data_IF_779052387519
#
_entry.id   IF_779052387519
#
_cell.length_a   1.000
_cell.length_b   1.000
_cell.length_c   1.000
_cell.angle_alpha   90.00
_cell.angle_beta   90.00
_cell.angle_gamma   90.00
#
_symmetry.space_group_name_H-M   'P 1'
#
loop_
_entity.id
_entity.type
_entity.pdbx_description
1 polymer ?
#
# COMPACT_ATOMS: atom_id res chain seq x y z
N UNK A 1 12.87 3.22 -18.53
CA UNK A 1 14.67 2.52 -19.06
C UNK A 1 14.88 1.07 -18.36
N UNK A 2 14.97 0.09 -18.86
CA UNK A 2 15.75 -0.99 -18.47
C UNK A 2 17.31 -0.71 -18.11
N UNK A 3 17.84 -1.21 -16.99
CA UNK A 3 18.44 -1.38 -16.15
C UNK A 3 19.79 -2.60 -16.26
N UNK A 4 19.19 -4.02 -16.91
CA UNK A 4 20.04 -4.89 -17.02
C UNK A 4 19.90 -5.33 -18.26
N UNK A 5 20.91 -6.37 -18.15
CA UNK A 5 21.58 -6.67 -20.07
C UNK A 5 21.64 -8.03 -19.90
N UNK A 6 21.19 -8.95 -20.83
CA UNK A 6 21.64 -10.54 -21.35
C UNK A 6 22.45 -10.74 -20.83
N UNK A 7 22.57 -11.84 -19.62
CA UNK A 7 23.51 -12.42 -18.81
C UNK A 7 23.26 -12.33 -17.57
N UNK A 8 23.39 -11.11 -17.23
CA UNK A 8 23.06 -11.06 -15.94
C UNK A 8 22.32 -11.64 -14.69
N UNK A 9 22.26 -11.86 -14.10
CA UNK A 9 22.22 -13.46 -13.13
C UNK A 9 20.92 -11.78 -11.92
N UNK A 10 19.56 -12.08 -11.66
CA UNK A 10 18.76 -11.27 -10.63
C UNK A 10 18.38 -12.55 -9.70
N UNK A 11 17.91 -11.59 -8.94
CA UNK A 11 17.31 -12.42 -7.71
C UNK A 11 16.45 -11.71 -7.34
N UNK A 12 14.98 -12.44 -6.38
CA UNK A 12 13.72 -12.09 -6.14
C UNK A 12 13.80 -10.37 -5.73
N UNK A 13 13.28 -9.56 -5.95
CA UNK A 13 13.49 -8.35 -5.48
C UNK A 13 14.41 -7.05 -6.79
N UNK A 14 14.88 -7.93 -7.11
CA UNK A 14 16.18 -7.13 -8.01
C UNK A 14 15.33 -6.21 -8.72
N UNK A 15 16.18 -4.78 -9.54
CA UNK A 15 15.47 -4.00 -10.55
C UNK A 15 15.86 -4.46 -11.78
N UNK A 16 14.79 -4.64 -12.38
CA UNK A 16 15.35 -4.70 -14.00
C UNK A 16 14.82 -3.91 -15.07
N UNK A 17 13.93 -2.87 -14.21
CA UNK A 17 13.31 -1.24 -15.30
C UNK A 17 12.85 -0.28 -14.45
N UNK A 18 12.45 0.75 -15.14
CA UNK A 18 12.37 1.89 -14.32
C UNK A 18 11.36 3.21 -15.29
N UNK A 19 10.19 3.23 -14.67
CA UNK A 19 9.73 4.06 -15.78
C UNK A 19 8.96 5.22 -14.48
N UNK A 20 9.13 6.63 -15.31
CA UNK A 20 7.97 7.43 -14.43
C UNK A 20 6.71 7.28 -14.46
N UNK A 21 6.12 7.29 -13.08
CA UNK A 21 5.09 7.07 -12.82
C UNK A 21 3.95 8.66 -12.73
N UNK A 22 4.52 9.60 -11.64
CA UNK A 22 3.91 10.75 -11.63
C UNK A 22 5.51 11.86 -11.52
N UNK A 23 5.22 12.87 -11.39
CA UNK A 23 6.44 13.80 -11.67
C UNK A 23 7.42 13.36 -10.23
N UNK A 24 6.77 13.17 -9.28
CA UNK A 24 7.81 12.98 -8.23
C UNK A 24 8.02 11.45 -7.81
N UNK A 25 7.75 10.23 -8.72
CA UNK A 25 7.51 8.79 -8.64
C UNK A 25 8.06 8.15 -9.52
N UNK A 26 8.85 7.80 -9.09
CA UNK A 26 9.84 6.34 -10.59
C UNK A 26 9.18 4.79 -10.13
N UNK A 27 8.20 4.32 -10.68
CA UNK A 27 8.14 3.28 -10.55
C UNK A 27 9.08 2.50 -10.81
N UNK A 28 9.82 1.29 -9.92
CA UNK A 28 10.80 0.26 -10.28
C UNK A 28 10.24 -1.07 -10.54
N UNK A 29 10.23 -1.76 -11.40
CA UNK A 29 9.78 -3.04 -12.26
C UNK A 29 10.44 -4.04 -11.19
N UNK A 30 10.44 -4.76 -10.50
CA UNK A 30 11.15 -5.62 -9.53
C UNK A 30 11.12 -7.45 -10.35
N UNK A 31 11.90 -7.74 -9.99
CA UNK A 31 11.71 -9.40 -10.08
C UNK A 31 10.96 -10.23 -9.50
N UNK A 32 9.56 -10.98 -9.49
CA UNK A 32 8.68 -11.27 -8.44
C UNK A 32 9.38 -11.88 -7.59
N UNK A 33 8.39 -12.19 -6.03
CA UNK A 33 9.62 -13.01 -4.98
C UNK A 33 9.50 -14.63 -5.22
N UNK A 34 10.43 -14.98 -5.11
CA UNK A 34 10.81 -16.64 -5.29
C UNK A 34 11.29 -17.15 -7.06
N UNK A 35 11.68 -15.77 -7.45
CA UNK A 35 11.82 -15.92 -9.03
C UNK A 35 13.27 -15.42 -8.47
N UNK A 36 14.45 -16.35 -9.49
CA UNK A 36 15.47 -16.67 -9.87
C UNK A 36 16.88 -17.13 -10.86
N UNK A 37 16.87 -15.98 -11.59
CA UNK A 37 17.61 -16.49 -13.15
C UNK A 37 18.33 -15.73 -13.42
N UNK A 38 18.74 -16.12 -14.84
CA UNK A 38 19.60 -15.49 -15.52
C UNK A 38 18.71 -14.31 -16.53
N UNK A 39 19.06 -13.51 -17.36
CA UNK A 39 17.98 -12.73 -18.29
C UNK A 39 18.86 -13.20 -19.50
N UNK A 40 17.69 -13.19 -20.46
CA UNK A 40 17.78 -13.95 -21.67
C UNK A 40 17.93 -13.05 -22.96
N UNK A 41 16.94 -12.20 -22.62
CA UNK A 41 16.35 -11.49 -23.32
C UNK A 41 15.99 -10.21 -22.87
N UNK A 42 16.66 -8.94 -23.44
CA UNK A 42 16.20 -7.66 -23.30
C UNK A 42 15.41 -6.53 -24.41
N UNK A 43 14.35 -5.90 -24.07
CA UNK A 43 14.09 -5.09 -25.13
C UNK A 43 14.73 -3.41 -24.81
N UNK A 44 14.65 -2.63 -26.13
CA UNK A 44 15.44 -1.67 -26.25
C UNK A 44 14.80 -0.50 -25.41
N UNK A 45 15.86 0.45 -24.76
CA UNK A 45 14.36 1.68 -24.37
C UNK A 45 13.55 2.48 -25.30
N UNK A 46 12.40 2.11 -24.53
CA UNK A 46 11.38 2.64 -25.42
C UNK A 46 10.07 2.97 -24.68
N UNK A 47 8.73 3.22 -25.34
CA UNK A 47 7.45 3.26 -24.80
C UNK A 47 6.77 1.78 -24.70
N UNK A 48 6.68 1.28 -24.17
CA UNK A 48 5.89 -0.14 -23.78
C UNK A 48 4.60 0.19 -22.89
N UNK A 49 3.78 -1.20 -23.55
CA UNK A 49 2.47 -1.00 -22.46
C UNK A 49 2.88 -1.65 -21.61
N UNK A 50 1.95 -1.69 -20.12
CA UNK A 50 1.94 -2.46 -19.18
C UNK A 50 1.99 -3.97 -19.37
N UNK A 51 1.60 -4.76 -20.26
CA UNK A 51 1.67 -6.03 -20.34
C UNK A 51 3.01 -6.42 -21.16
N UNK A 52 3.65 -5.78 -22.06
CA UNK A 52 4.12 -6.41 -23.14
C UNK A 52 5.64 -6.64 -22.02
N UNK A 53 6.31 -8.14 -22.67
CA UNK A 53 7.41 -8.34 -21.95
C UNK A 53 8.48 -7.52 -22.43
N UNK A 54 9.15 -7.52 -21.00
CA UNK A 54 10.51 -6.06 -20.91
C UNK A 54 11.94 -7.01 -21.18
N UNK A 55 11.38 -8.19 -20.11
CA UNK A 55 13.01 -9.21 -19.65
C UNK A 55 12.38 -10.35 -19.93
N UNK A 56 13.03 -11.22 -20.25
CA UNK A 56 12.57 -12.86 -20.14
C UNK A 56 14.21 -13.03 -19.69
N UNK A 57 13.51 -13.46 -18.45
CA UNK A 57 14.54 -14.26 -16.89
C UNK A 57 13.96 -16.09 -17.32
N UNK A 58 15.47 -16.65 -17.55
CA UNK A 58 15.67 -17.96 -17.27
C UNK A 58 15.72 -18.64 -15.52
N UNK A 59 14.89 -19.18 -15.32
CA UNK A 59 15.40 -19.83 -13.82
C UNK A 59 16.32 -20.96 -13.94
N UNK A 60 16.59 -21.62 -12.40
CA UNK A 60 17.53 -22.84 -12.58
C UNK A 60 17.31 -24.10 -13.38
N UNK A 61 15.82 -24.51 -13.12
CA UNK A 61 15.50 -25.44 -14.31
C UNK A 61 15.21 -25.10 -15.03
N UNK A 62 15.53 -24.00 -16.24
CA UNK A 62 15.57 -23.99 -17.49
C UNK A 62 14.23 -23.14 -18.22
N UNK A 63 13.48 -23.02 -17.19
CA UNK A 63 11.95 -22.24 -17.58
C UNK A 63 11.98 -20.84 -17.65
N UNK A 64 11.53 -20.47 -18.89
CA UNK A 64 11.66 -19.00 -19.55
C UNK A 64 10.59 -18.31 -18.69
N UNK A 65 10.42 -17.32 -18.38
CA UNK A 65 9.92 -16.41 -17.22
C UNK A 65 9.83 -15.03 -17.85
N UNK A 66 8.48 -14.85 -18.25
CA UNK A 66 8.32 -12.93 -19.81
C UNK A 66 8.18 -12.41 -17.70
N UNK A 67 8.92 -10.82 -17.78
CA UNK A 67 8.79 -10.08 -17.25
C UNK A 67 8.29 -8.91 -17.92
N UNK A 68 7.28 -8.06 -17.35
CA UNK A 68 6.57 -7.14 -17.69
C UNK A 68 6.28 -5.72 -17.24
N UNK A 69 5.96 -4.76 -17.43
CA UNK A 69 5.93 -3.34 -16.32
C UNK A 69 5.04 -3.80 -14.77
N UNK A 70 4.12 -4.84 -15.20
CA UNK A 70 3.21 -5.04 -14.18
C UNK A 70 3.38 -6.19 -13.28
N UNK A 71 3.02 -6.47 -11.98
CA UNK A 71 3.22 -7.95 -11.14
C UNK A 71 1.37 -8.13 -10.81
N UNK A 72 1.57 -9.84 -11.21
CA UNK A 72 0.06 -9.91 -10.44
C UNK A 72 0.54 -10.79 -8.97
N UNK A 73 -0.12 -9.82 -7.92
CA UNK A 73 -0.26 -10.23 -6.41
C UNK A 73 -1.74 -10.50 -5.76
N UNK A 74 -1.77 -11.65 -5.01
CA UNK A 74 -2.94 -12.19 -4.67
C UNK A 74 -2.87 -11.35 -3.04
N UNK A 75 -3.81 -10.60 -2.87
CA UNK A 75 -3.73 -9.11 -1.71
C UNK A 75 -3.92 -9.76 -0.54
N UNK A 76 -4.43 -10.97 -0.29
CA UNK A 76 -4.57 -11.67 0.80
C UNK A 76 -3.10 -12.46 1.66
N UNK A 77 -1.93 -12.11 0.82
CA UNK A 77 -0.88 -12.83 1.13
C UNK A 77 0.58 -11.96 0.80
N UNK A 78 0.63 -11.35 2.06
CA UNK A 78 1.58 -10.55 2.33
C UNK A 78 2.95 -10.61 1.68
N UNK A 79 3.43 -9.57 1.06
CA UNK A 79 4.76 -9.24 0.27
C UNK A 79 5.95 -10.06 1.35
N UNK A 80 6.64 -10.78 0.74
CA UNK A 80 8.15 -11.31 1.63
C UNK A 80 8.84 -10.33 1.87
N UNK A 81 9.39 -10.31 3.47
CA UNK A 81 10.30 -9.22 3.86
C UNK A 81 12.00 -9.61 4.37
N UNK A 82 12.66 -9.34 3.91
CA UNK A 82 14.28 -10.45 3.76
C UNK A 82 14.62 -9.49 5.42
N UNK A 83 14.09 -8.24 5.74
CA UNK A 83 14.98 -8.21 7.17
C UNK A 83 14.09 -6.91 7.70
N UNK A 84 13.64 -7.52 8.98
CA UNK A 84 13.01 -6.63 9.85
C UNK A 84 13.98 -5.63 10.59
N UNK A 85 13.55 -3.98 10.19
CA UNK A 85 14.81 -3.50 10.99
C UNK A 85 14.44 -2.69 12.11
N UNK A 86 15.02 -2.54 13.27
CA UNK A 86 14.49 -1.64 14.50
C UNK A 86 13.64 -0.21 14.64
N UNK A 87 12.57 -0.39 14.91
CA UNK A 87 11.65 1.58 14.95
C UNK A 87 12.73 2.28 15.87
N UNK A 88 13.43 2.43 15.11
CA UNK A 88 14.76 3.41 15.94
C UNK A 88 14.46 5.46 14.96
N UNK A 89 14.31 4.92 13.76
CA UNK A 89 13.86 6.32 13.12
C UNK A 89 11.95 7.35 13.41
N UNK A 90 11.81 8.56 13.66
CA UNK A 90 10.87 8.91 14.38
C UNK A 90 10.15 9.54 12.67
N UNK A 91 8.71 9.06 12.70
CA UNK A 91 8.31 9.75 11.50
C UNK A 91 7.79 11.29 11.62
N UNK A 92 8.18 12.14 10.64
CA UNK A 92 7.45 13.61 11.48
C UNK A 92 6.56 13.58 11.01
N UNK A 93 5.57 13.42 12.03
CA UNK A 93 4.26 14.21 11.70
C UNK A 93 3.56 15.56 11.00
N UNK A 94 4.13 16.58 11.41
CA UNK A 94 4.12 18.06 11.39
C UNK A 94 3.20 18.48 12.79
N UNK A 95 2.99 17.49 13.65
CA UNK A 95 1.69 18.28 14.81
C UNK A 95 2.70 17.69 15.62
N UNK A 96 3.08 19.05 16.61
CA UNK A 96 4.02 18.94 17.67
C UNK A 96 3.49 18.13 18.80
N UNK A 97 2.29 18.25 18.82
CA UNK A 97 1.96 17.14 20.15
C UNK A 97 2.32 15.78 19.50
N UNK A 98 1.80 15.12 18.76
CA UNK A 98 2.48 14.02 18.17
C UNK A 98 3.78 13.74 18.15
N UNK A 99 4.75 14.54 17.69
CA UNK A 99 6.06 14.86 17.13
C UNK A 99 6.95 14.78 18.70
N UNK A 100 6.45 15.17 20.02
CA UNK A 100 7.13 15.69 20.71
C UNK A 100 6.11 14.66 21.84
N UNK A 101 5.23 14.19 22.07
CA UNK A 101 4.35 13.77 23.49
C UNK A 101 4.13 12.08 22.67
N UNK A 102 3.70 11.61 21.96
CA UNK A 102 3.55 10.58 21.25
C UNK A 102 4.39 10.16 19.77
N UNK A 103 5.18 10.32 19.88
CA UNK A 103 6.44 10.10 18.72
C UNK A 103 5.87 8.53 17.87
N UNK A 104 5.85 8.59 16.62
CA UNK A 104 5.42 7.74 16.00
C UNK A 104 6.67 7.20 15.13
N UNK A 105 7.66 5.92 15.03
CA UNK A 105 8.70 5.44 14.46
C UNK A 105 8.12 5.10 13.00
N UNK A 106 8.76 5.18 12.02
CA UNK A 106 9.22 4.67 10.57
C UNK A 106 9.09 3.32 11.03
N UNK A 107 7.92 2.81 10.23
CA UNK A 107 8.11 0.97 10.09
C UNK A 107 6.94 1.05 11.41
N UNK A 108 6.47 1.67 11.90
CA UNK A 108 5.74 1.54 13.52
C UNK A 108 4.10 1.92 12.83
N UNK A 109 3.41 1.46 14.13
CA UNK A 109 2.10 1.39 13.62
C UNK A 109 1.02 2.40 14.82
N UNK A 110 0.43 2.97 14.55
CA UNK A 110 -0.33 4.24 15.50
C UNK A 110 -1.77 3.99 14.96
N UNK A 111 -2.87 3.69 16.48
CA UNK A 111 -3.98 4.43 16.45
C UNK A 111 -5.02 5.43 16.62
N UNK A 112 -5.37 5.67 15.94
CA UNK A 112 -6.53 7.10 16.44
C UNK A 112 -7.48 6.97 16.74
N UNK A 113 -8.19 6.08 18.21
CA UNK A 113 -9.59 5.89 19.01
C UNK A 113 -10.06 6.97 19.27
N UNK A 114 -11.39 6.77 19.04
CA UNK A 114 -12.40 8.20 19.32
C UNK A 114 -14.06 8.02 18.64
N UNK A 115 -14.55 8.07 19.40
CA UNK A 115 -16.18 8.17 18.97
C UNK A 115 -16.28 9.00 17.68
N UNK A 116 -17.63 9.26 17.64
CA UNK A 116 -17.78 10.19 16.09
C UNK A 116 -17.59 11.10 16.60
N UNK A 117 -17.64 12.13 15.68
CA UNK A 117 -17.06 13.86 15.58
C UNK A 117 -15.84 13.62 16.30
N UNK A 118 -14.94 13.26 16.57
CA UNK A 118 -13.70 13.51 17.67
C UNK A 118 -12.56 14.21 16.95
N UNK A 119 -12.57 13.97 15.98
CA UNK A 119 -11.46 14.72 14.79
C UNK A 119 -10.87 13.08 14.23
N UNK A 120 -10.97 12.18 14.21
CA UNK A 120 -10.35 11.16 13.66
C UNK A 120 -9.90 11.29 12.11
N UNK A 121 -10.52 11.62 11.23
CA UNK A 121 -10.31 11.46 10.02
C UNK A 121 -9.36 13.01 9.80
N UNK A 122 -9.47 14.06 10.09
CA UNK A 122 -8.74 15.42 10.54
C UNK A 122 -7.46 14.80 10.35
N UNK A 123 -7.52 14.33 11.76
CA UNK A 123 -6.15 13.78 12.06
C UNK A 123 -5.07 13.26 11.71
N UNK A 124 -5.93 12.22 10.70
CA UNK A 124 -5.39 11.27 9.78
C UNK A 124 -4.88 11.96 8.29
N UNK A 125 -5.92 13.44 7.56
CA UNK A 125 -5.53 14.02 6.91
C UNK A 125 -4.39 14.82 7.25
N UNK A 126 -4.09 15.73 8.75
CA UNK A 126 -2.87 16.14 8.66
C UNK A 126 -1.94 15.38 8.64
N UNK A 127 -1.78 14.67 9.23
CA UNK A 127 -0.58 13.32 8.44
C UNK A 127 -0.21 13.31 7.46
N UNK A 128 -1.15 13.07 6.77
CA UNK A 128 -1.09 12.45 5.08
C UNK A 128 -0.52 13.67 4.75
N UNK A 129 -0.75 14.75 5.06
CA UNK A 129 -0.27 16.40 4.44
C UNK A 129 1.07 16.62 5.14
N UNK A 130 1.61 16.36 5.99
CA UNK A 130 2.56 17.03 6.73
C UNK A 130 3.39 16.07 7.30
N UNK A 131 3.15 14.40 6.89
CA UNK A 131 4.63 13.10 7.16
C UNK A 131 5.42 13.94 6.56
N UNK A 132 6.38 13.16 6.53
CA UNK A 132 7.63 13.15 5.67
C UNK A 132 7.63 11.54 5.62
N UNK A 133 6.34 10.98 4.89
CA UNK A 133 6.35 9.97 4.09
C UNK A 133 6.44 10.35 2.57
N UNK A 134 6.93 9.57 1.70
CA UNK A 134 7.41 9.50 0.23
C UNK A 134 5.72 9.50 -0.39
N UNK A 135 5.61 8.69 -0.12
CA UNK A 135 4.16 8.06 -0.46
C UNK A 135 2.87 7.79 0.72
N UNK A 136 1.75 8.36 0.17
CA UNK A 136 0.72 7.90 1.22
C UNK A 136 -0.56 6.89 0.55
N UNK A 137 -1.13 5.92 1.04
CA UNK A 137 -1.87 5.05 0.83
C UNK A 137 -2.86 5.27 1.63
N UNK A 138 -4.32 5.99 1.26
CA UNK A 138 -5.09 6.34 2.05
C UNK A 138 -7.11 5.31 1.68
N UNK A 139 -7.02 4.72 2.75
CA UNK A 139 -8.30 3.83 2.52
C UNK A 139 -9.28 3.95 3.29
N UNK A 140 -10.08 4.72 2.32
CA UNK A 140 -11.68 5.16 2.76
C UNK A 140 -11.95 3.57 3.13
N UNK A 141 -12.36 2.77 3.99
CA UNK A 141 -13.27 1.75 4.56
C UNK A 141 -14.32 2.04 4.81
N UNK A 142 -15.14 1.97 3.98
CA UNK A 142 -16.92 1.80 4.44
C UNK A 142 -17.16 3.28 4.80
N UNK A 143 -16.85 4.23 4.55
CA UNK A 143 -17.07 5.89 4.53
C UNK A 143 -17.76 6.31 3.62
N UNK A 144 -18.26 7.63 4.25
CA UNK A 144 -19.66 8.40 3.53
C UNK A 144 -19.30 8.95 2.23
N UNK A 145 -20.16 8.81 1.19
CA UNK A 145 -19.36 9.60 -0.22
C UNK A 145 -19.31 10.60 -0.40
N UNK A 146 -20.02 11.61 0.79
CA UNK A 146 -19.41 13.05 0.79
C UNK A 146 -18.12 12.96 0.80
N UNK A 147 -17.72 12.32 2.20
CA UNK A 147 -16.49 12.09 2.91
C UNK A 147 -15.04 11.80 1.97
N UNK A 148 -15.38 10.79 1.55
CA UNK A 148 -14.57 10.74 0.28
C UNK A 148 -14.22 11.55 -0.83
N UNK A 149 -15.36 11.67 -1.33
CA UNK A 149 -15.56 12.94 -2.33
C UNK A 149 -14.63 14.54 -1.83
N UNK A 150 -14.63 14.88 -0.49
CA UNK A 150 -14.58 16.26 0.13
C UNK A 150 -12.37 15.48 0.49
N UNK A 151 -12.35 14.26 0.79
CA UNK A 151 -10.59 13.90 0.48
C UNK A 151 -10.04 13.79 -1.15
N UNK A 152 -10.67 13.86 -1.68
CA UNK A 152 -10.48 13.25 -3.12
C UNK A 152 -10.31 15.19 -3.50
N UNK A 153 -11.13 16.16 -3.68
CA UNK A 153 -11.17 17.42 -3.47
C UNK A 153 -9.87 18.35 -2.81
N UNK A 154 -9.65 17.66 -1.56
CA UNK A 154 -8.89 18.35 -0.81
C UNK A 154 -7.64 17.78 -1.13
N UNK A 155 -7.14 17.13 -1.62
CA UNK A 155 -5.98 16.24 -2.05
C UNK A 155 -5.73 16.44 -3.05
N UNK A 156 -6.73 16.75 -4.22
CA UNK A 156 -6.50 17.01 -5.50
C UNK A 156 -6.05 18.78 -5.75
N UNK A 157 -5.98 19.68 -4.92
CA UNK A 157 -5.74 20.96 -4.44
C UNK A 157 -4.60 21.52 -3.56
N UNK A 158 -4.30 20.27 -3.17
CA UNK A 158 -3.15 20.74 -2.06
C UNK A 158 -1.89 20.68 -2.61
N UNK A 159 -0.81 21.44 -2.58
CA UNK A 159 0.02 21.54 -3.06
C UNK A 159 1.21 20.68 -2.08
N UNK A 160 1.82 19.63 -1.98
CA UNK A 160 2.74 18.98 -1.62
C UNK A 160 3.83 20.05 -0.90
N UNK A 161 4.09 20.09 0.45
CA UNK A 161 5.24 20.91 0.72
C UNK A 161 6.41 20.53 0.34
N UNK A 162 6.88 19.62 0.48
CA UNK A 162 8.15 18.93 -0.14
C UNK A 162 8.72 18.73 -1.58
N UNK A 163 7.74 18.62 -2.47
CA UNK A 163 7.80 18.44 -3.59
C UNK A 163 7.82 19.97 -4.65
N UNK A 164 6.78 20.46 -4.00
CA UNK A 164 5.67 21.68 -4.82
C UNK A 164 5.35 21.18 -5.72
N UNK A 165 4.70 20.06 -5.59
CA UNK A 165 3.95 19.47 -6.67
C UNK A 165 2.38 18.76 -6.05
N UNK A 166 1.38 18.49 -6.67
CA UNK A 166 -0.20 18.55 -6.16
C UNK A 166 0.27 16.95 -5.76
N UNK A 167 -0.51 16.82 -4.00
CA UNK A 167 -0.57 15.83 -3.08
C UNK A 167 -0.63 14.58 -3.86
N UNK A 168 -1.75 14.72 -4.82
CA UNK A 168 -2.30 13.57 -5.53
C UNK A 168 -1.08 12.29 -6.32
N UNK A 169 -0.36 13.07 -6.42
CA UNK A 169 1.05 12.55 -7.29
C UNK A 169 1.93 11.89 -6.62
N UNK A 170 1.66 11.43 -5.17
CA UNK A 170 2.27 11.06 -4.18
C UNK A 170 1.01 10.54 -3.37
N UNK A 171 -0.31 10.32 -3.65
CA UNK A 171 -1.23 9.42 -2.98
C UNK A 171 -1.89 8.79 -3.40
N UNK A 172 -2.06 7.42 -3.16
CA UNK A 172 -3.43 6.70 -3.72
C UNK A 172 -4.38 6.42 -3.10
N UNK A 173 -5.64 6.69 -3.47
CA UNK A 173 -6.60 6.78 -2.52
C UNK A 173 -7.55 5.85 -3.18
N UNK A 174 -8.21 4.81 -2.17
CA UNK A 174 -8.38 3.77 -2.23
C UNK A 174 -10.18 4.33 -1.82
N UNK A 175 -11.37 4.61 -2.68
CA UNK A 175 -12.59 5.02 -1.93
C UNK A 175 -13.43 3.71 -2.20
N UNK A 176 -14.26 3.27 -0.93
CA UNK A 176 -14.71 2.05 -0.76
C UNK A 176 -16.00 2.77 0.08
N UNK A 177 -16.69 3.30 -0.07
CA UNK A 177 -17.92 4.08 0.65
C UNK A 177 -19.03 2.56 0.92
N UNK A 178 -20.04 3.89 1.82
CA UNK A 178 -21.10 2.76 2.33
C UNK A 178 -22.05 1.79 1.72
N UNK A 179 -21.69 1.96 0.66
CA UNK A 179 -23.30 2.19 0.08
C UNK A 179 -22.49 0.90 -1.18
N UNK A 180 -21.76 0.55 -1.09
CA UNK A 180 -20.33 -0.47 -1.90
C UNK A 180 -20.67 -1.85 -0.90
N UNK A 181 -20.87 -2.96 -1.89
CA UNK A 181 -20.59 -4.32 -1.60
C UNK A 181 -19.45 -4.91 -0.21
N UNK A 182 -19.91 -5.62 1.15
CA UNK A 182 -19.34 -6.05 1.68
C UNK A 182 -17.70 -6.43 1.53
N UNK A 183 -18.25 -7.63 0.71
CA UNK A 183 -16.57 -8.40 0.05
C UNK A 183 -15.64 -7.25 -0.67
N UNK A 184 -16.08 -5.77 -1.02
CA UNK A 184 -15.59 -4.91 -1.58
C UNK A 184 -14.52 -4.09 -0.22
N UNK A 185 -15.65 -3.99 0.70
CA UNK A 185 -15.03 -3.23 1.88
C UNK A 185 -13.93 -4.39 2.67
N UNK A 186 -14.43 -4.94 3.14
CA UNK A 186 -13.14 -6.38 3.24
C UNK A 186 -12.28 -6.21 2.09
N UNK A 187 -12.01 -6.46 1.23
CA UNK A 187 -10.71 -6.04 0.51
C UNK A 187 -9.84 -4.92 0.03
N UNK A 188 -10.44 -3.59 0.51
CA UNK A 188 -10.20 -2.31 0.30
C UNK A 188 -8.84 -2.52 1.08
N UNK A 189 -8.73 -2.75 2.57
CA UNK A 189 -7.69 -3.14 3.30
C UNK A 189 -6.56 -3.36 2.87
N UNK A 190 -6.71 -4.65 2.30
CA UNK A 190 -5.52 -5.64 1.51
C UNK A 190 -5.41 -5.44 0.56
N UNK A 191 -5.95 -4.61 0.04
CA UNK A 191 -5.72 -3.90 -1.48
C UNK A 191 -4.48 -2.66 -1.56
N UNK A 192 -4.83 -1.79 -0.46
CA UNK A 192 -4.16 -0.92 0.43
C UNK A 192 -2.76 -1.09 0.73
N UNK A 193 -2.81 -2.48 1.10
CA UNK A 193 -1.55 -2.92 2.00
C UNK A 193 -0.90 -3.40 0.96
N UNK A 194 -1.36 -4.29 -0.04
CA UNK A 194 -0.55 -4.55 -0.97
C UNK A 194 0.23 -4.31 -2.04
N UNK A 195 -0.42 -2.70 -1.95
CA UNK A 195 -0.05 -1.14 -3.28
C UNK A 195 1.20 -0.74 -1.85
N UNK A 196 0.73 -0.52 -0.76
CA UNK A 196 2.29 -0.22 -0.09
C UNK A 196 3.22 -1.08 0.34
N UNK A 197 3.31 -2.12 -0.03
CA UNK A 197 4.38 -3.13 0.39
C UNK A 197 5.08 -3.29 -1.20
N UNK A 198 4.30 -3.11 -2.17
CA UNK A 198 4.70 -2.71 -3.55
C UNK A 198 6.00 -1.77 -3.50
N UNK A 199 5.15 -0.26 -3.44
CA UNK A 199 5.94 0.72 -2.89
C UNK A 199 6.95 0.45 -1.89
N UNK A 200 7.16 -0.16 -0.93
CA UNK A 200 8.24 -0.24 0.58
C UNK A 200 9.04 -1.04 -0.60
N UNK A 201 9.10 -2.02 -1.18
CA UNK A 201 9.71 -2.69 -1.87
C UNK A 201 10.59 -2.14 -3.07
N UNK A 202 9.95 -1.27 -3.72
CA UNK A 202 11.03 0.12 -4.37
C UNK A 202 11.81 0.70 -3.63
N UNK A 203 11.23 0.86 -2.32
CA UNK A 203 12.54 1.60 -1.22
C UNK A 203 12.01 2.97 -1.11
N UNK A 204 10.65 3.59 -0.86
CA UNK A 204 10.05 4.27 -0.77
C UNK A 204 9.35 4.17 0.58
N UNK A 205 9.15 5.34 1.07
CA UNK A 205 8.82 5.44 2.73
C UNK A 205 7.15 5.27 2.56
N UNK A 206 6.56 4.39 3.16
CA UNK A 206 5.26 4.34 2.77
C UNK A 206 4.16 4.40 3.99
N UNK A 207 3.39 5.44 3.96
CA UNK A 207 2.36 5.63 4.92
C UNK A 207 0.79 5.07 4.74
N UNK A 208 0.31 4.34 4.94
CA UNK A 208 -0.56 3.93 4.96
C UNK A 208 -1.91 4.51 6.42
N UNK A 209 -3.16 5.01 5.60
CA UNK A 209 -3.99 5.39 6.38
C UNK A 209 -5.37 4.74 5.91
N UNK A 210 -5.81 4.06 7.25
CA UNK A 210 -7.38 3.22 7.23
C UNK A 210 -8.30 4.05 7.86
N UNK A 211 -9.27 4.73 7.34
CA UNK A 211 -10.20 5.11 8.30
C UNK A 211 -11.54 4.58 7.65
N UNK A 212 -12.19 3.50 8.41
CA UNK A 212 -12.09 3.07 9.42
C UNK A 212 -12.10 1.67 9.37
N UNK A 213 -10.93 0.81 10.38
CA UNK A 213 -10.77 -0.54 10.71
C UNK A 213 -11.81 -0.86 11.37
N UNK A 214 -12.76 -0.09 12.17
CA UNK A 214 -14.01 -0.19 12.56
C UNK A 214 -15.06 -0.75 11.57
N UNK A 215 -15.53 0.00 10.24
CA UNK A 215 -16.01 -0.63 9.42
C UNK A 215 -15.62 -1.73 8.64
N UNK A 216 -14.02 -1.98 9.06
CA UNK A 216 -13.52 -3.13 7.95
C UNK A 216 -14.33 -4.59 9.13
N UNK A 217 -14.21 -4.37 10.24
CA UNK A 217 -14.86 -4.99 11.39
C UNK A 217 -16.19 -5.79 11.39
N UNK A 218 -17.11 -4.20 10.54
CA UNK A 218 -18.45 -5.09 10.64
C UNK A 218 -18.66 -5.71 9.56
N UNK A 219 -17.53 -5.22 8.30
CA UNK A 219 -17.63 -6.09 7.12
C UNK A 219 -17.15 -7.66 7.54
N UNK A 220 -16.46 -7.52 7.93
CA UNK A 220 -16.01 -9.19 8.67
C UNK A 220 -16.96 -9.84 9.35
N UNK A 221 -17.79 -8.93 10.31
CA UNK A 221 -18.93 -9.47 10.90
C UNK A 221 -20.06 -10.11 9.78
N UNK A 222 -20.59 -9.26 9.08
CA UNK A 222 -21.48 -9.43 8.27
C UNK A 222 -21.31 -10.55 7.03
N UNK A 223 -20.24 -10.66 6.49
CA UNK A 223 -19.49 -11.90 5.92
C UNK A 223 -19.49 -13.08 6.77
N UNK A 224 -19.43 -13.37 7.82
CA UNK A 224 -19.17 -14.38 9.09
C UNK A 224 -20.53 -14.68 8.85
N UNK A 225 -21.45 -14.27 8.99
CA UNK A 225 -22.89 -14.00 9.38
C UNK A 225 -23.28 -14.60 8.58
N UNK A 226 -23.09 -14.26 7.18
CA UNK A 226 -23.42 -14.87 5.57
C UNK A 226 -23.31 -16.46 5.17
N UNK A 227 -22.36 -16.44 5.72
CA UNK A 227 -21.34 -17.76 5.88
C UNK A 227 -22.16 -18.41 7.05
N UNK A 228 -22.87 -18.43 7.97
CA UNK A 228 -23.15 -19.03 9.17
C UNK A 228 -21.73 -19.74 10.03
N UNK A 229 -20.98 -18.45 10.05
CA UNK A 229 -20.35 -18.99 10.94
C UNK A 229 -20.58 -19.03 12.79
N UNK A 230 -19.82 -19.59 13.16
CA UNK A 230 -20.02 -19.24 14.54
C UNK A 230 -19.73 -17.91 15.42
N UNK A 231 -21.08 -17.04 15.51
CA UNK A 231 -20.55 -15.60 16.23
C UNK A 231 -19.56 -16.21 17.41
N UNK A 232 -18.53 -15.38 18.07
CA UNK A 232 -18.13 -15.09 19.16
C UNK A 232 -18.57 -13.99 20.04
N UNK A 233 -17.98 -13.30 20.91
CA UNK A 233 -18.26 -11.91 21.51
C UNK A 233 -18.72 -10.83 20.45
N UNK A 234 -19.68 -10.46 21.07
CA UNK A 234 -20.54 -9.62 20.13
C UNK A 234 -21.17 -9.84 18.95
N UNK A 235 -20.86 -11.07 18.28
CA UNK A 235 -21.56 -11.44 17.09
C UNK A 235 -20.45 -11.43 16.09
N UNK A 236 -19.05 -10.92 16.41
CA UNK A 236 -17.44 -10.79 15.60
C UNK A 236 -17.45 -12.49 15.15
N UNK A 237 -16.68 -12.45 14.73
CA UNK A 237 -16.36 -13.90 14.02
C UNK A 237 -15.11 -13.81 14.95
N UNK A 238 -14.78 -14.82 15.70
CA UNK A 238 -13.23 -15.29 16.19
C UNK A 238 -12.06 -15.32 16.10
N UNK A 239 -12.04 -14.82 14.52
CA UNK A 239 -10.52 -14.46 13.83
C UNK A 239 -10.54 -13.33 13.95
N UNK A 240 -11.41 -12.07 14.24
CA UNK A 240 -11.33 -10.57 14.37
C UNK A 240 -10.13 -10.81 14.66
N UNK A 241 -9.96 -10.69 15.92
CA UNK A 241 -8.15 -10.19 16.54
C UNK A 241 -7.07 -10.72 16.04
N UNK A 242 -6.77 -11.78 15.48
CA UNK A 242 -5.94 -11.99 14.49
C UNK A 242 -5.52 -12.12 13.27
N UNK A 243 -6.98 -10.82 12.81
CA UNK A 243 -6.82 -10.85 11.40
C UNK A 243 -6.23 -8.89 11.42
N UNK A 244 -7.08 -8.09 12.52
CA UNK A 244 -6.32 -7.07 13.42
C UNK A 244 -5.13 -6.65 13.36
N UNK A 245 -4.65 -7.82 13.85
CA UNK A 245 -3.35 -7.98 14.48
C UNK A 245 -2.24 -8.28 13.00
N UNK A 246 -2.61 -8.91 12.46
CA UNK A 246 -2.08 -9.39 10.72
C UNK A 246 -1.96 -8.16 10.35
N UNK A 247 -2.99 -7.56 10.16
CA UNK A 247 -2.79 -5.93 9.97
C UNK A 247 -1.85 -4.94 9.84
N UNK A 248 -2.22 -4.49 11.91
CA UNK A 248 -1.29 -4.45 12.21
C UNK A 248 0.98 -4.44 12.85
N UNK A 249 1.02 -5.70 12.11
CA UNK A 249 2.39 -5.74 12.06
C UNK A 249 2.87 -6.06 10.84
#
# INVERSE_FOLDING_TARGET
TVTVKPGDRLNSGDIYAECPETPIIRHKCMVPPQLNGVVQTVVPNGLYRINDTIVTLQDENGVLHALSLCQKWPIRIPRPTHKRFPASVPLVTGQRILDTLFPIAKGGTAAVPGGFGTGKTMTQHQIAKWSDADIIIYIGCGERGNEMTQVLEDFSKLIDPKSGNLMMDRTTLIANTSNMPVAAREASIYTGVTLAEYYRDMGYDVAIMADSTSRWAEALRELSGRLEEMPAEEGFPAYLASKLSAFYE
#
